data_IF_989973544572
#
_entry.id   IF_989973544572
#
_cell.length_a   1.000
_cell.length_b   1.000
_cell.length_c   1.000
_cell.angle_alpha   90.00
_cell.angle_beta   90.00
_cell.angle_gamma   90.00
#
_symmetry.space_group_name_H-M   'P 1'
#
loop_
_entity.id
_entity.type
_entity.pdbx_description
1 polymer ?
#
# COMPACT_ATOMS: atom_id res chain seq x y z
N UNK A 1 6.50 46.41 -1.61
CA UNK A 1 7.18 46.96 -2.08
C UNK A 1 7.03 46.48 -3.91
N UNK A 2 7.00 47.72 -4.90
CA UNK A 2 6.53 47.39 -5.80
C UNK A 2 7.77 46.42 -7.09
N UNK A 3 7.49 45.43 -7.42
CA UNK A 3 8.20 44.53 -8.09
C UNK A 3 8.34 45.48 -9.50
N UNK A 4 7.96 46.13 -9.80
CA UNK A 4 8.36 47.23 -11.07
C UNK A 4 9.58 47.65 -10.62
N UNK A 5 9.44 47.99 -9.18
CA UNK A 5 10.74 49.15 -9.04
C UNK A 5 12.08 47.92 -9.54
N UNK A 6 12.16 47.12 -8.89
CA UNK A 6 13.22 45.77 -8.94
C UNK A 6 13.59 45.79 -10.35
N UNK A 7 12.62 45.35 -11.35
CA UNK A 7 12.36 45.09 -12.64
C UNK A 7 13.14 46.25 -13.88
N UNK A 8 12.79 47.76 -13.09
CA UNK A 8 13.34 49.25 -13.53
C UNK A 8 14.78 49.08 -13.29
N UNK A 9 15.12 48.53 -12.15
CA UNK A 9 16.58 48.77 -11.61
C UNK A 9 17.39 48.19 -12.38
N UNK A 10 17.24 46.69 -12.18
CA UNK A 10 17.49 45.95 -13.08
C UNK A 10 17.84 46.25 -14.78
N UNK A 11 17.05 46.84 -15.26
CA UNK A 11 17.25 47.18 -16.94
C UNK A 11 18.23 48.71 -16.62
N UNK A 12 18.22 48.98 -15.36
CA UNK A 12 19.46 50.59 -15.46
C UNK A 12 20.22 50.08 -15.31
N UNK A 13 20.83 49.14 -14.29
CA UNK A 13 22.05 48.60 -14.00
C UNK A 13 22.74 47.95 -15.19
N UNK A 14 21.84 47.16 -16.32
CA UNK A 14 22.09 46.61 -17.44
C UNK A 14 22.89 47.30 -18.52
N UNK A 15 21.47 48.90 -18.52
CA UNK A 15 22.22 49.70 -19.41
C UNK A 15 23.52 50.35 -18.60
N UNK A 16 23.55 50.60 -17.34
CA UNK A 16 24.98 51.55 -16.90
C UNK A 16 26.11 50.60 -17.13
N UNK A 17 25.75 49.22 -17.37
CA UNK A 17 26.83 48.04 -17.45
C UNK A 17 27.66 48.24 -18.88
N UNK A 18 26.40 48.43 -19.50
CA UNK A 18 26.77 48.89 -21.13
C UNK A 18 27.40 49.61 -21.44
N UNK A 19 27.27 51.08 -21.16
CA UNK A 19 27.92 52.23 -21.04
C UNK A 19 29.28 52.53 -20.59
N UNK A 20 29.36 51.50 -19.30
CA UNK A 20 30.90 51.33 -18.93
C UNK A 20 31.59 51.01 -19.99
N UNK A 21 31.33 49.47 -20.49
CA UNK A 21 31.27 48.64 -21.06
C UNK A 21 32.44 49.48 -22.50
N UNK A 22 31.34 50.06 -23.09
CA UNK A 22 31.51 50.95 -24.28
C UNK A 22 32.78 51.96 -24.17
N UNK A 23 32.64 52.92 -23.08
CA UNK A 23 33.26 53.63 -22.15
C UNK A 23 35.19 53.13 -22.38
N UNK A 24 34.91 52.13 -21.79
CA UNK A 24 36.27 51.35 -21.33
C UNK A 24 37.15 51.00 -22.88
N UNK A 25 36.07 50.63 -24.06
CA UNK A 25 36.49 50.10 -25.28
C UNK A 25 36.78 51.21 -26.27
N UNK A 26 36.47 52.41 -25.86
CA UNK A 26 36.79 53.67 -26.65
C UNK A 26 37.80 54.41 -26.18
N UNK A 27 37.99 53.96 -24.74
CA UNK A 27 39.29 54.96 -24.50
C UNK A 27 40.43 54.61 -25.08
N UNK A 28 41.32 55.58 -25.03
CA UNK A 28 42.69 55.83 -26.15
C UNK A 28 43.67 55.27 -24.94
N UNK A 29 43.44 54.05 -23.98
CA UNK A 29 44.58 53.48 -23.34
C UNK A 29 45.41 52.59 -23.73
N UNK A 30 46.68 52.13 -23.65
CA UNK A 30 47.41 51.14 -24.32
C UNK A 30 47.33 49.89 -23.43
N UNK A 31 47.03 50.02 -22.42
CA UNK A 31 46.63 48.65 -21.53
C UNK A 31 45.94 47.49 -21.52
N UNK A 32 46.39 46.42 -22.61
CA UNK A 32 45.52 45.25 -22.66
C UNK A 32 44.27 44.91 -21.33
N UNK A 33 44.84 44.82 -20.42
CA UNK A 33 44.26 44.22 -18.93
C UNK A 33 43.32 44.90 -19.14
N UNK A 34 43.02 46.00 -19.21
CA UNK A 34 42.21 46.74 -19.08
C UNK A 34 41.02 47.28 -19.95
N UNK A 35 41.60 46.89 -21.25
CA UNK A 35 40.73 46.97 -22.49
C UNK A 35 40.05 45.87 -22.43
N UNK A 36 40.02 44.63 -22.09
CA UNK A 36 39.25 43.16 -22.02
C UNK A 36 38.24 43.34 -21.27
N UNK A 37 38.40 43.82 -20.68
CA UNK A 37 36.86 44.20 -19.66
C UNK A 37 35.65 45.02 -20.57
N UNK A 38 35.97 45.91 -21.05
CA UNK A 38 35.74 46.88 -22.65
C UNK A 38 33.97 45.31 -23.39
N UNK A 39 34.94 45.07 -23.78
CA UNK A 39 33.74 43.64 -24.73
C UNK A 39 32.96 42.83 -23.75
N UNK A 40 33.62 42.56 -22.89
CA UNK A 40 33.52 41.47 -21.87
C UNK A 40 32.05 42.02 -21.02
N UNK A 41 32.10 43.07 -20.61
CA UNK A 41 30.99 44.05 -19.80
C UNK A 41 30.21 44.07 -20.98
N UNK A 42 30.30 44.55 -22.04
CA UNK A 42 28.98 44.62 -23.50
C UNK A 42 28.47 43.85 -23.51
N UNK A 43 29.30 42.30 -23.67
CA UNK A 43 28.67 40.81 -23.40
C UNK A 43 27.61 40.93 -22.75
N UNK A 44 28.47 40.80 -21.68
CA UNK A 44 27.39 40.88 -20.21
C UNK A 44 26.25 41.26 -20.25
N UNK A 45 26.10 42.45 -20.41
CA UNK A 45 24.74 43.55 -20.40
C UNK A 45 23.70 42.96 -21.44
N UNK A 46 24.08 42.67 -22.49
CA UNK A 46 23.20 42.15 -23.57
C UNK A 46 22.79 40.86 -22.91
N UNK A 47 23.70 40.81 -22.77
CA UNK A 47 22.67 38.93 -21.88
C UNK A 47 22.13 38.98 -20.77
N UNK A 48 21.96 39.59 -19.95
CA UNK A 48 21.18 40.16 -19.00
C UNK A 48 19.78 41.15 -19.59
N UNK A 49 20.19 41.91 -20.65
CA UNK A 49 19.22 42.64 -21.14
C UNK A 49 17.78 41.35 -21.84
N UNK A 50 18.70 40.20 -22.31
CA UNK A 50 17.66 39.18 -22.90
C UNK A 50 16.92 38.80 -22.09
N UNK A 51 17.71 38.11 -20.69
CA UNK A 51 17.19 37.40 -19.68
C UNK A 51 15.81 38.46 -19.00
N UNK A 52 16.47 39.41 -19.02
CA UNK A 52 15.24 40.56 -18.20
C UNK A 52 13.85 40.46 -19.03
N UNK A 53 14.12 40.72 -20.52
CA UNK A 53 13.09 40.45 -21.37
C UNK A 53 12.43 39.31 -21.41
N UNK A 54 12.72 37.87 -21.17
CA UNK A 54 12.61 36.86 -21.01
C UNK A 54 11.89 36.36 -19.95
N UNK A 55 12.04 36.75 -18.87
CA UNK A 55 11.84 36.20 -17.61
C UNK A 55 10.64 35.67 -17.59
N UNK A 56 9.93 37.00 -17.79
CA UNK A 56 8.20 36.93 -17.29
C UNK A 56 7.50 35.90 -18.25
N UNK A 57 7.88 35.84 -19.47
CA UNK A 57 7.36 34.68 -20.37
C UNK A 57 7.72 33.62 -19.77
N UNK A 58 9.33 33.61 -19.48
CA UNK A 58 9.53 32.16 -18.80
C UNK A 58 8.89 31.48 -17.76
N UNK A 59 8.79 32.12 -16.54
CA UNK A 59 8.39 32.29 -15.43
C UNK A 59 6.74 32.15 -15.44
N UNK A 60 5.66 32.76 -16.72
CA UNK A 60 4.60 32.54 -16.73
C UNK A 60 4.36 31.00 -17.11
N UNK A 61 5.59 30.47 -17.93
CA UNK A 61 4.94 28.84 -18.85
C UNK A 61 5.14 27.98 -17.67
N UNK A 62 5.98 27.82 -16.41
CA UNK A 62 6.38 27.26 -15.47
C UNK A 62 5.18 26.67 -15.29
N UNK A 63 4.29 26.60 -14.76
CA UNK A 63 2.91 26.20 -14.63
C UNK A 63 2.70 24.89 -15.40
N UNK A 64 2.72 25.38 -17.10
CA UNK A 64 2.34 24.95 -17.90
C UNK A 64 3.09 23.71 -18.02
N UNK A 65 4.64 23.73 -17.76
CA UNK A 65 5.36 22.80 -18.03
C UNK A 65 5.24 22.11 -17.24
N UNK A 66 5.29 22.51 -15.76
CA UNK A 66 4.93 21.24 -14.72
C UNK A 66 3.77 20.31 -14.72
N UNK A 67 2.46 20.92 -15.18
CA UNK A 67 0.99 20.34 -15.66
C UNK A 67 1.54 19.46 -16.49
N UNK A 68 2.21 19.66 -17.91
CA UNK A 68 2.79 18.50 -18.59
C UNK A 68 3.41 17.73 -18.13
N UNK A 69 3.88 17.44 -17.17
CA UNK A 69 4.70 16.64 -16.86
C UNK A 69 4.25 16.10 -15.68
N UNK A 70 2.21 16.27 -15.71
CA UNK A 70 1.65 15.72 -14.38
C UNK A 70 1.89 15.91 -13.02
N UNK A 71 2.60 17.24 -12.99
CA UNK A 71 2.55 18.25 -11.60
C UNK A 71 1.78 19.19 -11.52
N UNK A 72 1.43 19.64 -10.21
CA UNK A 72 0.73 20.76 -9.91
C UNK A 72 0.40 21.01 -8.59
N UNK A 73 0.76 22.44 -8.21
CA UNK A 73 1.04 22.75 -6.94
C UNK A 73 -0.41 22.16 -5.90
N UNK A 74 -1.81 21.70 -6.68
CA UNK A 74 -2.97 21.43 -5.63
C UNK A 74 -2.44 19.67 -5.53
N UNK A 75 -2.12 19.24 -6.34
CA UNK A 75 -1.15 17.90 -6.39
C UNK A 75 0.09 17.44 -5.10
N UNK A 76 1.35 18.63 -5.27
CA UNK A 76 2.24 18.62 -4.10
C UNK A 76 1.50 19.15 -2.58
N UNK A 77 0.28 20.10 -2.71
CA UNK A 77 -0.10 19.92 -1.56
C UNK A 77 -0.80 18.58 -0.71
N UNK A 78 -1.55 18.12 -1.75
CA UNK A 78 -2.25 16.71 -1.17
C UNK A 78 -0.92 15.92 -0.69
N UNK A 79 -0.30 15.56 -1.11
CA UNK A 79 0.68 14.71 -1.14
C UNK A 79 1.73 15.24 0.08
N UNK A 80 1.52 16.49 0.07
CA UNK A 80 2.50 16.67 1.78
C UNK A 80 1.54 16.51 2.51
N UNK A 81 0.63 16.87 2.96
CA UNK A 81 -0.93 16.91 3.76
C UNK A 81 -0.53 15.36 4.05
N UNK A 82 -1.21 14.53 3.14
CA UNK A 82 -1.15 12.87 3.06
C UNK A 82 0.56 12.59 4.05
N UNK A 83 1.31 13.09 3.70
CA UNK A 83 3.00 12.45 3.90
C UNK A 83 3.18 13.11 5.61
N UNK A 84 2.64 14.49 5.99
CA UNK A 84 2.85 14.50 6.81
C UNK A 84 2.06 14.08 8.03
N UNK A 85 0.72 13.53 7.34
CA UNK A 85 -0.43 12.70 8.83
C UNK A 85 0.29 11.65 8.88
N UNK A 86 0.43 11.04 7.99
CA UNK A 86 0.91 9.76 8.41
C UNK A 86 2.27 9.99 9.11
N UNK A 87 3.02 10.85 9.13
CA UNK A 87 4.41 10.41 9.56
C UNK A 87 4.17 10.92 11.10
N UNK A 88 3.35 11.81 11.60
CA UNK A 88 2.99 12.32 12.61
C UNK A 88 1.74 11.32 13.94
N UNK A 89 0.86 10.33 12.58
CA UNK A 89 0.42 9.56 13.14
C UNK A 89 1.31 8.23 13.26
N UNK A 90 2.07 7.82 12.84
CA UNK A 90 3.42 6.75 13.40
C UNK A 90 4.08 7.58 14.63
N UNK A 91 4.33 8.55 14.28
CA UNK A 91 5.42 8.92 15.61
C UNK A 91 4.22 9.52 17.01
N UNK A 92 3.15 9.27 16.87
CA UNK A 92 2.34 9.38 18.12
C UNK A 92 2.06 8.03 18.49
N UNK A 93 1.68 7.00 17.85
CA UNK A 93 2.20 5.44 17.93
C UNK A 93 3.22 5.57 18.90
N UNK A 94 4.82 5.70 17.92
CA UNK A 94 5.68 5.27 18.28
C UNK A 94 5.68 5.80 19.99
N UNK A 95 5.67 6.94 20.21
CA UNK A 95 5.34 7.67 21.72
C UNK A 95 4.57 6.74 22.40
N UNK A 96 3.26 6.68 22.49
CA UNK A 96 2.42 5.97 23.03
C UNK A 96 2.77 5.02 23.56
N UNK A 97 3.44 4.14 22.47
CA UNK A 97 4.32 2.56 22.65
C UNK A 97 5.81 2.67 23.90
N UNK A 98 6.54 3.93 23.43
CA UNK A 98 7.53 4.56 24.19
C UNK A 98 7.32 4.42 25.77
N UNK A 99 5.93 5.42 26.24
CA UNK A 99 5.05 5.55 27.53
C UNK A 99 4.83 4.37 28.05
N UNK A 100 3.84 3.56 27.55
CA UNK A 100 3.27 2.23 27.99
C UNK A 100 4.28 1.08 28.66
N UNK A 101 5.57 1.47 27.76
CA UNK A 101 7.03 0.25 28.12
C UNK A 101 7.73 1.23 28.97
N UNK A 102 7.56 2.18 29.43
CA UNK A 102 8.33 2.88 30.46
C UNK A 102 8.36 2.82 32.20
N UNK A 103 7.39 2.14 32.07
CA UNK A 103 7.14 0.84 34.13
C UNK A 103 7.26 -0.37 33.65
N UNK A 104 8.28 -1.00 32.71
CA UNK A 104 9.00 -2.45 33.15
C UNK A 104 9.71 -2.70 32.89
N UNK A 105 10.48 -3.34 33.88
CA UNK A 105 11.82 -3.43 33.85
C UNK A 105 12.86 -3.79 32.46
N UNK A 106 12.09 -4.54 31.23
CA UNK A 106 12.80 -4.66 30.61
C UNK A 106 12.80 -3.03 29.06
N UNK A 107 12.96 -2.12 29.88
CA UNK A 107 12.71 -1.09 28.81
C UNK A 107 13.75 -0.72 27.98
N UNK A 108 15.22 -1.40 28.62
CA UNK A 108 16.24 -1.03 28.07
C UNK A 108 16.71 -1.05 26.65
N UNK A 109 16.15 -2.82 26.45
CA UNK A 109 15.98 -3.40 24.83
C UNK A 109 14.95 -2.74 23.84
N UNK A 110 13.43 -2.20 24.49
CA UNK A 110 12.59 -1.74 23.98
C UNK A 110 13.06 -0.53 23.22
N UNK A 111 13.48 0.23 24.31
CA UNK A 111 14.10 1.44 23.61
C UNK A 111 14.61 1.72 22.59
N UNK A 112 15.61 0.57 22.13
CA UNK A 112 17.32 0.46 21.42
C UNK A 112 16.74 0.28 20.34
N UNK A 113 15.48 -0.38 20.26
CA UNK A 113 14.61 -0.91 18.83
C UNK A 113 14.24 0.73 18.71
N UNK A 114 13.06 1.30 19.28
CA UNK A 114 12.05 2.63 19.03
C UNK A 114 13.23 3.87 18.52
N UNK A 115 14.42 3.70 19.22
CA UNK A 115 14.98 5.03 19.79
C UNK A 115 15.46 5.52 17.64
N UNK A 116 16.14 4.13 16.62
CA UNK A 116 16.27 4.32 15.60
C UNK A 116 14.93 4.91 14.85
N UNK A 117 13.90 4.46 15.02
CA UNK A 117 12.78 4.92 14.09
C UNK A 117 11.80 6.08 14.77
N UNK A 118 12.25 6.15 16.21
CA UNK A 118 12.08 8.15 16.48
C UNK A 118 12.82 8.71 16.00
N UNK A 119 14.47 8.42 15.52
CA UNK A 119 14.74 9.69 14.59
C UNK A 119 14.80 9.27 13.51
N UNK A 120 14.64 8.83 12.79
CA UNK A 120 13.75 8.44 11.17
C UNK A 120 12.99 9.51 10.94
N UNK A 121 11.78 8.99 12.19
CA UNK A 121 10.47 9.97 11.71
C UNK A 121 10.68 10.84 12.38
N UNK A 122 11.69 11.70 12.86
CA UNK A 122 12.10 13.23 13.38
C UNK A 122 12.53 13.61 12.53
N UNK A 123 13.55 13.05 11.50
CA UNK A 123 14.54 13.52 10.34
C UNK A 123 13.42 14.06 9.22
N UNK A 124 12.13 12.66 9.04
CA UNK A 124 11.22 12.60 7.79
C UNK A 124 10.48 14.19 8.39
N UNK A 125 10.34 14.46 9.79
CA UNK A 125 9.15 15.33 10.10
C UNK A 125 10.15 16.97 9.51
N UNK A 126 11.21 17.02 9.98
CA UNK A 126 12.09 18.03 9.79
C UNK A 126 12.42 18.14 8.42
N UNK A 127 13.03 17.58 7.38
CA UNK A 127 12.43 17.24 5.83
C UNK A 127 11.23 17.85 5.40
N UNK A 128 10.32 17.52 6.00
CA UNK A 128 8.55 17.74 5.31
C UNK A 128 9.04 19.39 5.54
N UNK A 129 9.30 19.63 7.15
CA UNK A 129 9.14 21.21 6.96
C UNK A 129 10.04 22.13 6.04
N UNK A 130 11.30 21.57 5.87
CA UNK A 130 12.27 22.36 5.11
C UNK A 130 11.49 22.33 3.83
N UNK A 131 11.32 21.27 3.23
CA UNK A 131 10.32 21.28 1.93
C UNK A 131 9.43 22.46 1.73
N UNK A 132 8.52 22.27 2.90
CA UNK A 132 7.66 23.03 2.88
C UNK A 132 7.55 24.83 2.81
N UNK A 133 8.88 24.91 4.24
CA UNK A 133 9.85 26.26 3.42
C UNK A 133 10.30 26.63 2.61
N UNK A 134 10.53 25.68 2.12
CA UNK A 134 11.20 26.28 -0.10
C UNK A 134 9.64 26.35 -0.70
N UNK A 135 8.79 25.24 -0.77
CA UNK A 135 7.51 25.89 -1.17
C UNK A 135 7.61 26.80 -1.14
N UNK A 136 7.01 27.14 0.45
CA UNK A 136 6.37 28.72 0.64
C UNK A 136 7.54 29.46 0.02
N UNK A 137 8.57 30.08 -0.42
CA UNK A 137 9.44 30.54 -0.79
C UNK A 137 9.83 30.95 -2.18
N UNK A 138 9.34 29.60 -3.18
CA UNK A 138 9.30 29.50 -4.38
C UNK A 138 7.76 29.35 -5.03
N UNK A 139 6.23 29.34 -4.07
CA UNK A 139 5.56 29.51 -4.59
C UNK A 139 4.93 30.97 -4.45
N UNK A 140 5.09 31.83 -3.40
CA UNK A 140 4.51 32.99 -2.93
C UNK A 140 5.18 33.82 -2.98
N UNK A 141 6.86 33.74 -2.53
CA UNK A 141 7.51 35.12 -2.85
C UNK A 141 8.70 34.98 -3.96
N UNK A 142 8.51 33.60 -5.08
CA UNK A 142 9.00 33.47 -6.19
C UNK A 142 9.32 34.67 -7.24
N UNK A 143 8.19 35.15 -6.70
CA UNK A 143 8.47 36.25 -8.44
C UNK A 143 9.57 37.20 -7.65
N UNK A 144 9.55 37.80 -6.32
CA UNK A 144 10.74 38.73 -5.59
C UNK A 144 11.97 37.77 -5.58
N UNK A 145 11.75 36.97 -5.27
CA UNK A 145 13.31 35.81 -5.40
C UNK A 145 14.02 36.85 -6.98
N UNK A 146 13.28 36.07 -8.00
CA UNK A 146 13.75 36.45 -9.31
C UNK A 146 14.21 37.62 -9.62
N UNK A 147 13.44 38.42 -9.06
CA UNK A 147 13.28 39.89 -9.48
C UNK A 147 14.72 40.11 -8.80
N UNK A 148 15.24 39.95 -7.49
CA UNK A 148 16.29 40.41 -6.56
C UNK A 148 17.27 39.02 -7.64
N UNK A 149 17.23 38.24 -8.31
CA UNK A 149 17.91 37.36 -8.79
C UNK A 149 18.79 38.44 -10.44
N UNK A 150 17.69 38.63 -10.72
CA UNK A 150 17.82 39.84 -12.26
C UNK A 150 18.52 40.87 -11.76
N UNK A 151 18.15 41.53 -10.51
CA UNK A 151 18.90 42.58 -10.27
C UNK A 151 20.71 42.44 -10.02
N UNK A 152 20.65 41.33 -9.27
CA UNK A 152 22.66 41.07 -8.92
C UNK A 152 22.64 40.67 -10.14
N UNK A 153 22.24 39.59 -11.01
CA UNK A 153 22.22 39.32 -12.26
C UNK A 153 23.15 40.49 -13.48
N UNK A 154 22.55 41.65 -13.16
CA UNK A 154 22.68 42.91 -13.93
C UNK A 154 23.95 44.12 -13.40
N UNK A 155 24.44 43.06 -12.11
CA UNK A 155 25.70 44.74 -11.04
C UNK A 155 27.16 44.14 -12.15
N UNK A 156 27.17 45.34 -12.23
CA UNK A 156 28.73 45.71 -13.63
C UNK A 156 29.91 44.77 -12.59
N UNK A 157 30.51 44.44 -13.61
CA UNK A 157 31.60 43.51 -13.36
C UNK A 157 31.54 42.08 -13.02
N UNK A 158 30.44 41.82 -12.64
CA UNK A 158 30.06 40.12 -12.30
C UNK A 158 30.24 40.14 -11.22
N UNK A 159 30.23 41.30 -9.64
CA UNK A 159 30.53 41.21 -8.94
C UNK A 159 29.51 40.26 -7.85
N UNK A 160 28.13 39.97 -8.38
CA UNK A 160 27.03 39.62 -7.79
C UNK A 160 26.46 38.36 -8.94
N UNK A 161 27.14 38.20 -9.93
CA UNK A 161 26.87 37.50 -11.26
C UNK A 161 26.04 35.86 -11.01
N UNK A 162 27.07 35.70 -9.88
CA UNK A 162 27.32 33.82 -9.64
C UNK A 162 25.59 33.79 -8.53
N UNK A 163 25.40 34.78 -8.38
CA UNK A 163 24.36 34.62 -7.00
C UNK A 163 23.14 35.16 -7.83
N UNK A 164 23.27 35.86 -8.62
CA UNK A 164 21.96 36.62 -9.42
C UNK A 164 21.41 35.10 -9.87
N UNK A 165 22.40 34.32 -11.17
CA UNK A 165 22.00 33.24 -11.35
C UNK A 165 21.82 32.31 -11.24
N UNK A 166 22.18 32.25 -9.60
CA UNK A 166 21.70 31.14 -8.60
C UNK A 166 20.00 31.06 -8.20
N UNK A 167 19.92 31.89 -7.72
CA UNK A 167 18.43 32.68 -7.57
C UNK A 167 17.17 32.27 -8.73
N UNK A 168 17.72 33.06 -10.28
CA UNK A 168 16.72 32.53 -11.25
C UNK A 168 16.84 31.02 -11.53
N UNK A 169 17.76 30.74 -11.34
CA UNK A 169 17.95 29.13 -11.39
C UNK A 169 17.12 28.46 -10.07
N UNK A 170 17.26 28.55 -9.52
CA UNK A 170 16.75 27.91 -8.17
C UNK A 170 15.02 28.16 -8.41
N UNK A 171 14.45 29.28 -8.77
CA UNK A 171 13.30 29.36 -8.65
C UNK A 171 12.62 28.58 -9.96
N UNK A 172 13.28 29.09 -11.13
CA UNK A 172 12.87 28.10 -12.05
C UNK A 172 12.49 26.53 -12.01
N UNK A 173 13.82 25.75 -11.43
CA UNK A 173 13.93 24.46 -11.37
C UNK A 173 13.06 23.45 -9.96
N UNK A 174 12.97 24.92 -9.05
CA UNK A 174 11.82 24.43 -7.78
C UNK A 174 10.52 24.57 -8.23
N UNK A 175 10.40 25.48 -9.09
CA UNK A 175 8.60 25.89 -9.53
C UNK A 175 8.17 24.61 -9.85
N UNK A 176 9.01 23.76 -10.91
CA UNK A 176 8.67 22.53 -11.88
C UNK A 176 8.55 21.91 -10.70
N UNK A 177 10.16 21.52 -10.55
CA UNK A 177 10.30 20.42 -9.61
C UNK A 177 9.68 20.24 -8.19
N UNK A 178 9.22 20.73 -7.84
CA UNK A 178 8.16 20.92 -6.28
C UNK A 178 7.06 20.34 -6.54
N UNK A 179 6.37 20.46 -7.87
CA UNK A 179 5.07 20.11 -8.44
C UNK A 179 4.84 18.73 -8.85
N UNK A 180 6.00 18.45 -9.68
CA UNK A 180 6.40 16.82 -10.13
C UNK A 180 6.88 15.94 -9.53
N UNK A 181 6.97 16.39 -8.26
CA UNK A 181 8.15 15.59 -7.06
C UNK A 181 6.91 14.51 -6.72
N UNK A 182 5.84 14.74 -6.51
CA UNK A 182 4.77 13.53 -6.28
C UNK A 182 4.88 12.72 -7.26
N UNK A 183 4.62 13.05 -8.14
CA UNK A 183 4.32 12.05 -9.39
C UNK A 183 5.81 11.08 -9.29
N UNK A 184 7.12 11.93 -9.17
CA UNK A 184 8.44 11.08 -9.47
C UNK A 184 8.64 10.28 -8.32
N UNK A 185 7.80 10.71 -7.08
CA UNK A 185 7.96 9.51 -5.49
C UNK A 185 6.81 8.59 -6.36
N UNK A 186 5.97 8.59 -6.77
CA UNK A 186 5.04 7.42 -6.74
C UNK A 186 5.80 7.02 -8.05
N UNK A 187 6.29 6.94 -8.91
CA UNK A 187 6.41 6.63 -10.25
C UNK A 187 7.85 5.55 -9.55
N UNK A 188 8.72 6.12 -9.05
CA UNK A 188 9.84 5.96 -8.81
C UNK A 188 10.13 4.56 -7.43
N UNK A 189 8.90 5.10 -6.79
CA UNK A 189 8.94 4.00 -5.17
C UNK A 189 7.73 3.29 -6.02
N UNK A 190 6.94 3.50 -7.00
CA UNK A 190 6.35 2.29 -7.12
C UNK A 190 6.89 1.25 -8.44
N UNK A 191 8.47 1.81 -8.62
CA UNK A 191 9.25 0.81 -9.27
C UNK A 191 9.16 -0.79 -8.52
N UNK A 192 8.84 -0.44 -7.64
CA UNK A 192 8.72 -1.57 -7.05
C UNK A 192 7.30 -1.88 -6.54
N UNK A 193 6.89 -2.61 -7.72
CA UNK A 193 5.25 -3.37 -7.92
C UNK A 193 4.35 -3.13 -7.00
N UNK A 194 3.66 -1.35 -7.16
CA UNK A 194 2.30 -1.42 -5.93
C UNK A 194 1.81 -0.06 -6.11
N UNK A 195 0.50 -0.79 -6.85
CA UNK A 195 -0.63 0.13 -7.19
C UNK A 195 -1.71 0.16 -6.07
N UNK A 196 -1.86 0.49 -5.15
CA UNK A 196 -3.31 1.03 -4.19
C UNK A 196 -4.21 0.04 -3.56
N UNK A 197 -4.33 -1.05 -4.33
CA UNK A 197 -4.60 -2.60 -3.23
C UNK A 197 -3.39 -2.82 -2.71
N UNK A 198 -2.05 -2.72 -2.87
CA UNK A 198 -0.93 -3.10 -2.27
C UNK A 198 -0.17 -2.34 -1.11
N UNK A 199 -0.66 -1.82 -0.30
CA UNK A 199 -0.19 -1.82 0.83
C UNK A 199 -0.42 -2.63 1.78
N UNK A 200 -1.46 -3.79 1.64
CA UNK A 200 -1.50 -4.76 2.01
C UNK A 200 -0.40 -6.57 1.48
N UNK A 201 -0.44 -5.95 -0.19
CA UNK A 201 0.50 -6.87 -1.09
C UNK A 201 1.68 -6.39 -0.42
N UNK A 202 2.12 -5.97 -0.36
CA UNK A 202 3.88 -5.15 -0.12
C UNK A 202 4.42 -5.33 1.25
N UNK A 203 3.29 -5.50 1.91
CA UNK A 203 3.30 -6.12 3.63
C UNK A 203 2.98 -7.72 3.51
N UNK A 204 2.68 -7.99 2.49
CA UNK A 204 2.79 -9.76 2.31
C UNK A 204 1.06 -10.09 2.99
N UNK A 205 0.58 -9.10 2.80
CA UNK A 205 -1.08 -9.60 3.22
C UNK A 205 -2.00 -9.28 2.13
N UNK A 206 -3.06 -10.02 1.38
CA UNK A 206 -4.06 -9.60 0.55
C UNK A 206 -5.54 -9.93 1.18
N UNK A 207 -6.55 -9.22 1.15
CA UNK A 207 -7.83 -9.36 1.89
C UNK A 207 -8.59 -9.90 0.29
N UNK A 208 -9.63 -11.00 0.72
CA UNK A 208 -10.62 -11.67 -0.33
C UNK A 208 -11.73 -11.88 0.66
N UNK A 209 -12.51 -11.76 -0.42
CA UNK A 209 -14.26 -12.10 0.10
C UNK A 209 -14.12 -13.53 -0.39
N UNK A 210 -14.43 -14.41 0.50
CA UNK A 210 -14.98 -16.04 0.06
C UNK A 210 -15.83 -16.27 0.47
N UNK A 211 -16.22 -17.41 -0.30
CA UNK A 211 -17.97 -18.08 0.26
C UNK A 211 -17.90 -19.60 -0.65
N UNK A 212 -18.35 -20.25 0.45
CA UNK A 212 -18.02 -22.04 0.66
C UNK A 212 -19.49 -22.36 0.04
N UNK A 213 -19.21 -23.27 -0.64
CA UNK A 213 -20.30 -23.66 -1.23
C UNK A 213 -20.04 -25.66 -1.59
N UNK A 214 -21.22 -26.56 -1.43
CA UNK A 214 -21.10 -27.82 -1.16
C UNK A 214 -21.32 -28.12 -2.87
N UNK A 215 -21.30 -29.44 -3.29
CA UNK A 215 -21.33 -30.27 -4.30
C UNK A 215 -22.67 -29.90 -5.27
N UNK A 216 -23.30 -29.48 -4.71
CA UNK A 216 -24.73 -28.86 -5.43
C UNK A 216 -24.92 -27.03 -5.83
N UNK A 217 -23.53 -27.05 -5.22
CA UNK A 217 -23.54 -25.09 -5.15
C UNK A 217 -24.39 -24.38 -3.88
N UNK A 218 -24.81 -25.08 -3.36
CA UNK A 218 -25.44 -24.62 -2.07
C UNK A 218 -24.63 -24.70 -1.22
N UNK A 219 -24.47 -22.94 -0.50
CA UNK A 219 -23.92 -22.22 1.13
C UNK A 219 -23.61 -23.34 2.18
N UNK A 220 -22.46 -23.62 2.23
CA UNK A 220 -22.21 -24.71 3.56
C UNK A 220 -22.18 -23.37 4.94
N UNK A 221 -23.30 -23.33 5.77
CA UNK A 221 -23.34 -22.79 7.40
C UNK A 221 -22.28 -23.11 8.13
N UNK A 222 -22.10 -22.50 8.96
CA UNK A 222 -21.62 -22.96 10.19
C UNK A 222 -19.69 -23.44 10.51
N UNK A 223 -19.79 -23.57 9.40
CA UNK A 223 -18.17 -24.11 9.33
C UNK A 223 -16.74 -23.71 9.78
N UNK A 224 -16.13 -24.13 10.13
CA UNK A 224 -14.61 -23.48 10.65
C UNK A 224 -13.86 -24.30 9.06
N UNK A 225 -13.16 -22.92 9.19
CA UNK A 225 -11.95 -22.71 7.79
C UNK A 225 -10.72 -22.36 8.44
N UNK A 226 -9.77 -23.64 7.79
CA UNK A 226 -8.71 -23.53 8.77
C UNK A 226 -7.81 -23.67 7.25
N UNK A 227 -6.78 -22.36 7.35
CA UNK A 227 -5.70 -22.10 6.29
C UNK A 227 -4.30 -22.53 6.94
N UNK A 228 -3.90 -23.03 6.07
CA UNK A 228 -2.53 -23.54 5.88
C UNK A 228 -1.91 -23.09 5.30
N UNK A 229 -0.36 -22.61 5.33
CA UNK A 229 0.46 -22.60 4.20
C UNK A 229 1.68 -23.41 4.77
N UNK A 230 2.55 -23.56 3.19
CA UNK A 230 3.51 -24.60 3.04
C UNK A 230 5.08 -23.94 3.41
N UNK A 231 5.52 -24.03 4.13
CA UNK A 231 6.14 -23.58 5.14
C UNK A 231 7.93 -24.84 5.23
N UNK A 232 9.24 -24.67 4.55
CA UNK A 232 9.80 -25.56 4.83
C UNK A 232 9.56 -27.29 4.66
N UNK A 233 8.07 -27.57 3.58
CA UNK A 233 7.61 -28.75 3.53
C UNK A 233 6.62 -29.21 4.93
N UNK A 234 6.39 -28.45 5.58
CA UNK A 234 5.53 -28.35 6.35
C UNK A 234 4.29 -27.87 6.45
N UNK A 235 2.94 -28.06 6.33
CA UNK A 235 1.53 -27.15 6.54
C UNK A 235 1.54 -26.75 7.73
N UNK A 236 2.00 -25.57 8.04
CA UNK A 236 1.27 -24.91 9.15
C UNK A 236 0.03 -24.25 9.18
N UNK A 237 -0.40 -23.90 9.97
CA UNK A 237 -1.75 -23.46 9.88
C UNK A 237 -1.51 -21.98 10.76
N UNK A 238 -2.63 -21.10 9.86
CA UNK A 238 -2.11 -19.53 9.70
C UNK A 238 -2.80 -18.94 9.89
N UNK A 239 -4.21 -19.33 9.91
CA UNK A 239 -5.64 -18.06 10.53
C UNK A 239 -6.52 -19.67 10.66
N UNK A 240 -7.99 -19.28 11.56
CA UNK A 240 -8.90 -19.91 11.37
C UNK A 240 -10.22 -19.12 11.55
N UNK A 241 -11.31 -19.43 10.45
CA UNK A 241 -11.95 -18.68 10.36
C UNK A 241 -13.68 -19.02 10.72
N UNK A 242 -14.69 -18.42 10.22
CA UNK A 242 -16.08 -19.08 10.50
C UNK A 242 -17.00 -18.88 8.92
N UNK A 243 -17.70 -19.65 8.56
CA UNK A 243 -19.13 -19.46 7.62
C UNK A 243 -20.09 -18.93 7.96
N UNK A 244 -20.73 -17.88 7.67
CA UNK A 244 -22.25 -17.54 7.94
C UNK A 244 -23.27 -18.46 7.19
N UNK A 245 -24.88 -17.99 7.59
CA UNK A 245 -25.66 -18.82 6.71
C UNK A 245 -25.55 -18.88 4.99
N UNK A 246 -24.98 -17.94 4.76
CA UNK A 246 -25.07 -17.69 3.34
C UNK A 246 -23.71 -18.12 2.57
N UNK A 247 -23.19 -19.28 3.76
CA UNK A 247 -21.66 -19.54 3.33
C UNK A 247 -20.38 -18.39 2.90
N UNK A 248 -20.35 -17.24 3.43
CA UNK A 248 -19.21 -16.21 3.19
C UNK A 248 -18.44 -16.44 4.63
N UNK A 249 -17.55 -16.85 4.05
CA UNK A 249 -16.17 -16.89 5.06
C UNK A 249 -15.85 -15.56 6.14
N UNK A 250 -15.74 -15.38 7.19
CA UNK A 250 -15.71 -14.18 8.23
C UNK A 250 -14.85 -14.49 9.15
N UNK A 251 -14.38 -14.12 9.87
CA UNK A 251 -13.83 -13.66 10.79
C UNK A 251 -14.44 -13.57 12.67
N UNK A 252 -15.19 -14.12 13.16
CA UNK A 252 -15.80 -13.96 14.73
C UNK A 252 -15.52 -12.98 15.28
N UNK A 253 -14.12 -13.29 15.32
CA UNK A 253 -13.64 -12.32 16.33
C UNK A 253 -13.57 -10.62 16.08
N UNK A 254 -13.49 -10.11 14.82
CA UNK A 254 -12.97 -9.49 14.48
C UNK A 254 -13.68 -8.94 13.00
N UNK A 255 -14.87 -7.98 13.61
CA UNK A 255 -15.77 -7.35 12.71
C UNK A 255 -15.93 -6.75 11.52
N UNK A 256 -15.39 -7.47 10.52
CA UNK A 256 -15.06 -6.98 9.18
C UNK A 256 -15.97 -7.68 8.46
N UNK A 257 -17.15 -7.26 7.88
CA UNK A 257 -17.90 -7.63 7.22
C UNK A 257 -17.30 -8.51 5.83
N UNK A 258 -17.63 -9.67 5.76
CA UNK A 258 -17.07 -10.79 4.47
C UNK A 258 -15.72 -10.42 3.91
N UNK A 259 -14.38 -10.04 4.97
CA UNK A 259 -13.55 -9.97 4.48
C UNK A 259 -12.34 -11.23 5.26
N UNK A 260 -11.90 -11.93 4.50
CA UNK A 260 -10.52 -12.75 5.17
C UNK A 260 -9.38 -12.12 4.43
N UNK A 261 -8.10 -12.55 5.48
CA UNK A 261 -7.03 -12.08 5.45
C UNK A 261 -5.99 -13.50 4.87
N UNK A 262 -5.22 -13.07 3.62
CA UNK A 262 -4.36 -13.77 3.66
C UNK A 262 -2.98 -13.84 3.21
N UNK A 263 -2.37 -14.68 2.82
CA UNK A 263 -0.54 -14.16 2.66
C UNK A 263 -0.43 -13.85 0.64
N UNK A 264 0.14 -12.65 0.54
CA UNK A 264 0.10 -12.38 -0.90
C UNK A 264 0.94 -12.90 -1.74
N UNK A 265 1.72 -13.62 -1.28
CA UNK A 265 3.25 -14.25 -2.09
C UNK A 265 2.88 -15.76 -1.90
N UNK A 266 2.00 -16.10 -1.02
CA UNK A 266 2.38 -17.62 -0.86
C UNK A 266 0.86 -18.26 -0.75
N UNK A 267 1.09 -19.38 -1.36
CA UNK A 267 -0.22 -20.09 -1.81
C UNK A 267 -0.64 -20.79 -0.47
N UNK A 268 -2.07 -20.79 -0.78
CA UNK A 268 -2.89 -20.69 0.71
C UNK A 268 -3.89 -22.07 0.58
N UNK A 269 -3.76 -23.38 1.78
CA UNK A 269 -4.14 -24.44 1.67
C UNK A 269 -5.48 -24.82 2.93
N UNK A 270 -6.41 -24.53 2.41
CA UNK A 270 -7.84 -24.24 2.84
C UNK A 270 -8.60 -25.44 3.12
N UNK A 271 -8.69 -25.60 4.02
CA UNK A 271 -9.53 -26.50 4.80
C UNK A 271 -11.14 -26.70 5.31
N UNK A 272 -12.15 -27.05 5.23
CA UNK A 272 -13.09 -26.93 5.75
C UNK A 272 -13.32 -27.83 7.39
N UNK A 273 -14.15 -27.68 7.91
CA UNK A 273 -14.11 -28.61 9.19
C UNK A 273 -15.39 -28.38 9.67
N UNK A 274 -16.52 -29.96 9.96
CA UNK A 274 -18.43 -29.26 10.68
C UNK A 274 -17.87 -30.80 11.37
N UNK A 275 -18.50 -30.69 12.30
CA UNK A 275 -18.59 -32.02 12.95
C UNK A 275 -17.89 -32.65 13.10
N UNK A 276 -16.59 -32.43 13.15
CA UNK A 276 -14.98 -33.35 13.12
C UNK A 276 -14.83 -34.22 11.82
N UNK A 277 -15.42 -33.46 10.73
CA UNK A 277 -15.40 -33.90 9.47
C UNK A 277 -14.20 -32.75 8.42
N UNK A 278 -12.96 -33.10 8.41
CA UNK A 278 -12.15 -32.47 7.73
C UNK A 278 -12.74 -32.23 6.43
N UNK A 279 -13.06 -31.63 5.55
CA UNK A 279 -12.97 -31.51 3.71
C UNK A 279 -11.77 -30.15 3.30
N UNK A 280 -11.60 -31.07 1.81
CA UNK A 280 -10.77 -29.93 1.11
C UNK A 280 -11.79 -29.46 0.52
N UNK A 281 -11.12 -27.84 0.61
CA UNK A 281 -11.72 -26.44 -0.47
C UNK A 281 -11.13 -26.07 -1.73
N UNK A 282 -11.65 -26.10 -3.09
CA UNK A 282 -11.17 -26.13 -4.13
C UNK A 282 -11.09 -24.55 -4.40
N UNK A 283 -10.52 -24.11 -5.47
CA UNK A 283 -9.00 -24.49 -6.01
C UNK A 283 -8.36 -24.85 -4.51
N UNK A 284 -7.33 -25.68 -4.70
CA UNK A 284 -6.51 -26.13 -3.78
C UNK A 284 -4.83 -26.78 -4.58
N UNK A 285 -3.89 -25.81 -4.34
CA UNK A 285 -4.12 -24.29 -3.83
C UNK A 285 -4.76 -23.43 -4.46
N UNK A 286 -4.74 -22.61 -3.30
CA UNK A 286 -5.76 -20.79 -3.97
C UNK A 286 -4.36 -20.15 -3.37
N UNK A 287 -4.07 -19.72 -4.99
CA UNK A 287 -3.23 -18.67 -5.55
C UNK A 287 -3.37 -17.74 -4.88
N UNK A 288 -3.17 -16.38 -4.62
CA UNK A 288 -3.79 -15.01 -4.04
C UNK A 288 -3.40 -13.85 -4.79
N UNK A 289 -2.31 -14.01 -5.71
CA UNK A 289 -1.78 -13.52 -6.79
C UNK A 289 -2.79 -13.63 -8.37
N UNK A 290 -3.42 -14.70 -8.29
CA UNK A 290 -4.23 -14.72 -9.28
C UNK A 290 -5.60 -13.83 -9.47
N UNK A 291 -5.86 -13.89 -7.76
CA UNK A 291 -7.66 -13.02 -7.51
C UNK A 291 -7.30 -11.47 -7.90
N UNK A 292 -6.09 -10.92 -8.32
CA UNK A 292 -6.07 -9.18 -8.55
C UNK A 292 -6.08 -9.10 -9.61
N UNK A 293 -7.00 -8.98 -10.61
CA UNK A 293 -7.12 -8.76 -11.79
C UNK A 293 -9.10 -8.08 -11.93
N UNK A 294 -9.29 -7.05 -11.76
CA UNK A 294 -10.43 -5.79 -12.14
C UNK A 294 -10.80 -4.92 -11.25
N UNK A 295 -10.25 -4.72 -10.36
CA UNK A 295 -10.55 -3.28 -9.75
C UNK A 295 -12.34 -3.53 -8.93
N UNK A 296 -12.87 -4.41 -9.22
CA UNK A 296 -13.47 -5.06 -8.26
C UNK A 296 -13.48 -5.83 -7.10
N UNK A 297 -13.46 -6.01 -6.11
CA UNK A 297 -13.50 -7.10 -4.96
C UNK A 297 -14.38 -8.46 -5.11
N UNK A 298 -13.56 -9.67 -5.98
CA UNK A 298 -14.20 -10.86 -6.81
C UNK A 298 -14.32 -11.60 -5.63
N UNK A 299 -15.64 -12.14 -5.61
CA UNK A 299 -15.76 -12.99 -4.44
C UNK A 299 -15.18 -14.48 -5.04
N UNK A 300 -14.36 -15.05 -4.30
CA UNK A 300 -13.73 -16.02 -4.66
C UNK A 300 -14.40 -17.55 -3.88
N UNK A 301 -15.04 -18.30 -4.62
CA UNK A 301 -16.15 -19.19 -4.49
C UNK A 301 -14.91 -20.43 -3.95
N UNK A 302 -15.19 -21.14 -3.14
CA UNK A 302 -14.82 -22.27 -2.75
C UNK A 302 -15.46 -23.66 -2.98
N UNK A 303 -15.09 -24.64 -3.43
CA UNK A 303 -16.14 -25.62 -3.39
C UNK A 303 -15.98 -26.91 -2.59
N UNK A 304 -16.81 -27.82 -2.14
CA UNK A 304 -16.62 -28.70 -1.49
C UNK A 304 -17.00 -30.13 -1.83
N UNK A 305 -16.43 -30.96 -2.83
CA UNK A 305 -16.67 -31.51 -3.91
C UNK A 305 -17.52 -33.24 -3.04
N UNK A 306 -17.09 -33.52 -2.09
CA UNK A 306 -17.77 -34.86 -1.38
C UNK A 306 -18.93 -34.14 -0.24
N UNK A 307 -19.25 -33.25 -0.42
CA UNK A 307 -20.21 -32.56 0.76
C UNK A 307 -21.42 -32.57 -0.07
N UNK A 308 -22.50 -33.50 0.34
CA UNK A 308 -23.80 -33.38 -0.31
C UNK A 308 -24.32 -32.46 0.16
N UNK A 309 -24.91 -32.40 1.34
CA UNK A 309 -25.53 -31.27 2.57
C UNK A 309 -24.91 -31.17 3.91
N UNK A 310 -25.26 -29.59 4.14
CA UNK A 310 -24.83 -28.92 5.34
C UNK A 310 -26.16 -28.07 5.36
N UNK A 311 -26.67 -27.98 7.13
CA UNK A 311 -27.42 -26.99 7.78
C UNK A 311 -26.64 -26.51 8.94
N UNK A 312 -27.16 -25.27 9.27
CA UNK A 312 -27.24 -24.34 10.52
C UNK A 312 -27.21 -25.01 11.53
N UNK A 313 -27.63 -26.57 11.70
CA UNK A 313 -28.50 -27.16 12.93
C UNK A 313 -27.58 -28.63 13.03
N UNK A 314 -26.10 -28.07 12.78
CA UNK A 314 -24.60 -29.39 12.90
C UNK A 314 -25.78 -30.60 12.46
N UNK A 315 -26.02 -31.02 10.99
CA UNK A 315 -26.11 -31.89 10.18
C UNK A 315 -25.29 -31.90 8.49
N UNK A 316 -24.64 -32.62 8.70
CA UNK A 316 -23.65 -32.80 7.63
C UNK A 316 -23.85 -34.36 6.76
N UNK A 317 -23.86 -34.34 5.18
CA UNK A 317 -24.20 -35.46 4.45
C UNK A 317 -22.65 -35.70 4.08
N UNK A 318 -22.11 -36.32 3.68
CA UNK A 318 -20.79 -36.30 2.89
C UNK A 318 -20.37 -37.88 2.54
N UNK A 319 -19.78 -38.34 1.28
CA UNK A 319 -19.79 -39.17 0.71
C UNK A 319 -18.36 -39.18 0.08
N UNK A 320 -17.40 -40.55 -0.16
CA UNK A 320 -15.99 -40.51 -0.46
C UNK A 320 -16.36 -40.65 -1.84
N UNK A 321 -17.38 -40.63 -2.94
CA UNK A 321 -17.16 -40.21 -3.99
C UNK A 321 -18.51 -39.52 -4.77
N UNK A 322 -18.80 -39.19 -5.88
CA UNK A 322 -19.65 -38.49 -6.91
C UNK A 322 -20.87 -39.24 -7.22
N UNK A 323 -20.72 -40.16 -6.91
CA UNK A 323 -22.31 -41.40 -7.27
C UNK A 323 -23.40 -41.23 -6.13
N UNK A 324 -23.84 -40.28 -5.37
CA UNK A 324 -24.80 -40.12 -4.75
C UNK A 324 -25.14 -38.66 -5.19
N UNK A 325 -26.61 -38.60 -5.14
CA UNK A 325 -27.29 -37.43 -5.49
C UNK A 325 -28.33 -36.93 -4.39
N UNK A 326 -28.63 -35.88 -4.07
CA UNK A 326 -29.32 -35.12 -3.13
C UNK A 326 -30.53 -34.29 -3.32
N UNK A 327 -31.74 -34.89 -3.11
CA UNK A 327 -32.77 -34.18 -3.41
C UNK A 327 -33.28 -33.52 -1.81
N UNK A 328 -33.37 -32.42 -2.26
CA UNK A 328 -34.39 -31.84 -0.74
C UNK A 328 -36.12 -31.18 -1.24
N UNK A 329 -36.78 -31.87 -0.06
CA UNK A 329 -38.58 -31.51 -0.29
C UNK A 329 -39.02 -30.92 0.85
N UNK A 330 -38.76 -29.82 1.28
CA UNK A 330 -38.88 -28.98 2.28
C UNK A 330 -37.84 -29.79 3.38
N UNK A 331 -38.84 -30.42 4.66
CA UNK A 331 -37.97 -30.77 5.68
C UNK A 331 -37.19 -32.34 5.28
N UNK A 332 -37.51 -32.74 4.10
CA UNK A 332 -37.61 -34.38 4.16
C UNK A 332 -36.22 -34.27 3.17
N UNK A 333 -35.55 -34.80 3.07
CA UNK A 333 -34.18 -35.05 2.48
C UNK A 333 -34.07 -36.68 1.96
N UNK A 334 -33.74 -36.43 0.58
CA UNK A 334 -33.86 -37.77 -0.71
C UNK A 334 -32.39 -37.55 -0.80
N UNK A 335 -31.78 -38.92 -0.38
CA UNK A 335 -30.62 -39.58 -0.99
C UNK A 335 -30.53 -40.92 -1.95
N UNK A 336 -29.86 -40.81 -2.90
CA UNK A 336 -29.92 -42.58 -3.99
C UNK A 336 -28.70 -41.89 -4.54
N UNK A 337 -28.39 -43.38 -4.78
CA UNK A 337 -27.01 -43.84 -5.43
C UNK A 337 -26.66 -45.30 -5.80
N UNK A 338 -25.75 -45.27 -6.49
CA UNK A 338 -25.53 -46.89 -6.79
C UNK A 338 -23.80 -46.68 -7.22
N UNK A 339 -23.42 -47.32 -5.80
CA UNK A 339 -22.22 -47.41 -5.84
C UNK A 339 -21.67 -48.34 -4.87
N UNK A 340 -20.24 -48.86 -5.04
CA UNK A 340 -19.62 -49.47 -3.44
C UNK A 340 -19.32 -48.17 -2.53
N UNK A 341 -19.35 -46.64 -2.76
CA UNK A 341 -19.17 -45.78 -1.82
C UNK A 341 -20.07 -45.74 -1.03
N UNK A 342 -19.35 -44.78 0.17
CA UNK A 342 -20.25 -44.98 1.76
C UNK A 342 -20.70 -43.62 1.77
N UNK A 343 -22.34 -43.22 1.90
CA UNK A 343 -22.71 -42.12 2.69
C UNK A 343 -22.76 -42.07 3.90
N UNK A 344 -22.09 -40.93 4.73
CA UNK A 344 -22.25 -40.34 6.18
C UNK A 344 -22.72 -39.67 6.65
N UNK A 345 -24.12 -39.97 7.28
CA UNK A 345 -24.66 -38.28 7.75
C UNK A 345 -24.39 -38.61 9.25
N UNK A 346 -23.94 -37.07 9.79
CA UNK A 346 -23.77 -37.31 11.18
C UNK A 346 -24.60 -35.81 11.27
N UNK A 347 -25.09 -35.92 12.77
CA UNK A 347 -26.14 -35.25 13.03
C UNK A 347 -26.00 -34.79 15.06
N UNK A 348 -26.39 -33.84 15.41
CA UNK A 348 -26.99 -33.99 16.93
C UNK A 348 -28.08 -34.21 17.21
N UNK A 349 -28.09 -35.37 18.48
CA UNK A 349 -28.96 -35.93 19.11
C UNK A 349 -30.55 -35.75 19.01
N UNK A 350 -31.39 -35.29 18.42
CA UNK A 350 -32.72 -35.07 18.73
C UNK A 350 -33.07 -34.55 17.22
N UNK A 351 -31.62 -33.83 15.81
CA UNK A 351 -31.86 -33.47 14.87
C UNK A 351 -32.62 -34.41 13.95
N UNK A 352 -32.55 -35.58 13.78
CA UNK A 352 -32.92 -36.21 12.86
C UNK A 352 -34.28 -36.68 13.18
N UNK A 353 -35.31 -36.84 12.57
CA UNK A 353 -36.29 -37.72 12.43
C UNK A 353 -36.42 -38.94 11.35
N UNK A 354 -37.90 -39.53 12.03
CA UNK A 354 -37.99 -40.75 10.57
C UNK A 354 -36.89 -41.00 9.41
N UNK A 355 -35.99 -41.75 10.11
CA UNK A 355 -34.79 -42.05 8.99
C UNK A 355 -35.22 -43.34 8.50
N UNK A 356 -35.19 -43.82 7.43
CA UNK A 356 -35.14 -44.93 6.72
C UNK A 356 -34.52 -45.13 5.47
N UNK A 357 -34.20 -46.13 5.27
CA UNK A 357 -33.44 -46.73 3.81
C UNK A 357 -33.32 -47.87 3.69
N UNK A 358 -33.00 -47.96 2.30
CA UNK A 358 -33.66 -49.43 1.31
C UNK A 358 -32.18 -49.86 0.71
N UNK A 359 -32.15 -51.02 0.40
CA UNK A 359 -30.35 -51.74 0.14
C UNK A 359 -29.27 -51.07 0.65
N UNK A 360 -29.07 -51.06 1.78
CA UNK A 360 -27.95 -50.30 2.42
C UNK A 360 -27.81 -50.78 3.50
N UNK A 361 -26.51 -51.07 4.37
CA UNK A 361 -26.27 -51.22 5.34
C UNK A 361 -25.59 -50.32 6.28
N UNK A 362 -26.48 -50.17 7.56
CA UNK A 362 -26.18 -49.41 8.40
C UNK A 362 -25.40 -49.61 9.96
N UNK A 363 -23.82 -48.69 9.32
CA UNK A 363 -22.73 -48.87 11.04
C UNK A 363 -23.52 -47.36 11.51
N UNK A 364 -23.65 -47.46 13.04
CA UNK A 364 -23.83 -46.67 13.55
C UNK A 364 -22.33 -45.98 14.79
N UNK A 365 -22.20 -45.26 15.00
CA UNK A 365 -21.41 -44.56 15.65
C UNK A 365 -21.76 -43.15 16.31
N UNK A 366 -21.18 -42.88 17.38
CA UNK A 366 -20.56 -41.83 17.76
C UNK A 366 -19.97 -40.82 17.97
N UNK A 367 -19.78 -39.12 17.44
CA UNK A 367 -18.90 -38.32 17.80
C UNK A 367 -18.48 -37.31 18.63
N UNK A 368 -17.47 -36.82 18.94
CA UNK A 368 -17.62 -35.87 20.05
C UNK A 368 -16.34 -34.36 18.87
N UNK A 369 -16.88 -33.40 19.19
CA UNK A 369 -16.23 -31.83 18.65
C UNK A 369 -16.35 -30.61 19.14
N UNK A 370 -15.60 -30.37 19.65
CA UNK A 370 -15.65 -28.68 19.89
C UNK A 370 -16.64 -28.63 20.66
N UNK A 371 -16.67 -30.03 22.09
CA UNK A 371 -17.66 -30.14 23.16
C UNK A 371 -19.52 -30.38 23.06
N UNK A 372 -19.46 -30.57 21.54
CA UNK A 372 -20.45 -30.93 21.12
C UNK A 372 -20.39 -32.32 20.97
N UNK A 373 -21.81 -33.12 20.98
CA UNK A 373 -21.60 -34.86 21.02
C UNK A 373 -22.89 -35.53 20.11
N UNK A 374 -22.59 -35.99 19.07
CA UNK A 374 -23.87 -36.34 17.93
C UNK A 374 -23.78 -37.63 17.74
N UNK A 375 -24.27 -38.34 16.93
CA UNK A 375 -24.47 -39.67 16.06
C UNK A 375 -23.86 -39.22 14.73
N UNK A 376 -23.53 -40.35 14.41
CA UNK A 376 -23.05 -40.99 12.82
C UNK A 376 -23.80 -42.00 12.29
N UNK A 377 -24.32 -42.12 11.38
CA UNK A 377 -24.77 -42.95 10.25
C UNK A 377 -23.95 -43.48 9.09
N UNK A 378 -23.25 -44.48 9.31
CA UNK A 378 -22.57 -44.44 7.74
C UNK A 378 -23.38 -45.70 6.76
N UNK A 379 -23.74 -45.63 5.81
CA UNK A 379 -24.77 -46.70 4.91
C UNK A 379 -23.65 -46.81 3.41
N UNK A 380 -24.14 -48.21 3.45
CA UNK A 380 -23.04 -48.42 2.29
C UNK A 380 -23.93 -49.45 1.65
N UNK A 381 -24.38 -49.46 0.42
CA UNK A 381 -25.41 -50.05 -0.70
C UNK A 381 -24.86 -51.03 -0.61
N UNK A 382 -26.03 -52.45 -1.37
CA UNK A 382 -25.95 -53.60 -1.37
C UNK A 382 -25.21 -53.41 -2.54
N UNK A 383 -24.55 -54.06 -2.79
CA UNK A 383 -23.83 -54.49 -4.42
C UNK A 383 -24.93 -54.46 -5.51
N UNK A 384 -24.83 -53.56 -6.87
CA UNK A 384 -25.64 -53.48 -7.40
C UNK A 384 -27.07 -53.29 -7.25
N UNK A 385 -27.61 -52.64 -6.21
CA UNK A 385 -28.67 -51.87 -5.67
C UNK A 385 -28.61 -50.26 -6.22
N UNK A 386 -29.67 -49.90 -5.88
CA UNK A 386 -29.78 -47.59 -5.84
C UNK A 386 -30.59 -48.24 -4.10
N UNK A 387 -29.61 -47.28 -3.51
CA UNK A 387 -29.89 -47.45 -2.32
C UNK A 387 -30.87 -46.03 -2.30
N UNK A 388 -31.50 -45.92 -1.12
CA UNK A 388 -32.69 -44.82 -1.00
C UNK A 388 -32.31 -44.62 0.60
N UNK A 389 -31.78 -43.61 1.06
CA UNK A 389 -31.81 -42.96 1.89
C UNK A 389 -32.83 -41.84 2.64
N UNK A 390 -33.76 -41.72 3.55
CA UNK A 390 -34.92 -40.74 3.63
C UNK A 390 -34.55 -40.29 4.53
N UNK A 391 -35.03 -38.89 5.09
CA UNK A 391 -35.18 -38.64 6.64
C UNK A 391 -35.40 -37.01 6.85
N UNK A 392 -35.99 -37.06 8.02
CA UNK A 392 -36.78 -35.49 8.11
C UNK A 392 -35.85 -34.59 9.46
N UNK A 393 -35.25 -33.48 8.68
CA UNK A 393 -34.70 -32.35 9.44
C UNK A 393 -35.92 -32.03 10.63
N UNK A 394 -35.86 -32.24 12.01
CA UNK A 394 -36.35 -31.53 13.09
C UNK A 394 -35.16 -29.93 13.23
N UNK A 395 -36.03 -28.82 13.94
CA UNK A 395 -35.76 -27.62 14.72
C UNK A 395 -35.12 -28.25 15.36
N UNK A 396 -33.71 -27.80 15.49
CA UNK A 396 -32.39 -28.12 16.69
C UNK A 396 -32.14 -26.57 17.11
N UNK A 397 -31.86 -26.53 18.52
CA UNK A 397 -30.90 -25.20 18.53
C UNK A 397 -29.75 -25.27 18.09
N UNK A 398 -29.09 -24.20 17.61
CA UNK A 398 -27.88 -23.91 17.20
C UNK A 398 -27.02 -23.30 18.64
N UNK A 399 -26.03 -24.50 18.96
CA UNK A 399 -24.72 -23.88 19.70
C UNK A 399 -23.80 -23.29 19.12
N UNK A 400 -23.07 -22.53 20.16
CA UNK A 400 -22.04 -21.74 19.71
C UNK A 400 -20.78 -22.24 19.91
N UNK A 401 -20.17 -22.94 19.13
CA UNK A 401 -18.89 -23.05 19.00
C UNK A 401 -17.79 -22.40 20.04
N UNK A 402 -17.05 -23.22 20.48
CA UNK A 402 -15.28 -22.92 21.70
C UNK A 402 -14.50 -22.50 20.75
N UNK A 403 -13.83 -22.89 19.35
CA UNK A 403 -12.99 -22.65 18.96
C UNK A 403 -12.64 -21.15 18.79
N UNK A 404 -11.19 -20.80 19.26
CA UNK A 404 -10.69 -19.82 19.42
C UNK A 404 -9.66 -19.18 17.81
N UNK A 405 -10.40 -18.01 17.14
CA UNK A 405 -10.32 -17.93 16.17
C UNK A 405 -9.14 -16.69 16.11
N UNK A 406 -8.62 -17.23 15.07
CA UNK A 406 -7.13 -16.30 14.71
C UNK A 406 -6.53 -15.79 13.24
N UNK A 407 -6.82 -14.77 12.94
CA UNK A 407 -7.09 -13.83 12.04
C UNK A 407 -5.26 -13.61 11.34
N UNK A 408 -4.95 -14.20 10.31
CA UNK A 408 -4.04 -13.86 9.51
C UNK A 408 -3.13 -12.44 9.66
N UNK A 409 -3.99 -11.86 9.65
CA UNK A 409 -3.34 -10.17 9.51
C UNK A 409 -2.99 -9.74 11.24
N UNK A 410 -4.01 -9.85 12.19
CA UNK A 410 -3.53 -9.96 13.47
C UNK A 410 -1.89 -10.54 13.85
N UNK A 411 -1.72 -11.77 13.78
CA UNK A 411 -0.80 -12.67 14.03
C UNK A 411 0.89 -12.10 12.95
N UNK A 412 0.44 -11.90 11.60
CA UNK A 412 1.41 -10.93 10.89
C UNK A 412 1.17 -9.72 11.22
N UNK A 413 0.76 -8.48 11.66
CA UNK A 413 0.61 -7.51 12.40
C UNK A 413 1.09 -7.56 13.72
N UNK A 414 1.28 -8.60 14.68
CA UNK A 414 1.57 -8.62 16.05
C UNK A 414 3.05 -8.29 15.84
N UNK A 415 3.64 -7.37 17.45
CA UNK A 415 4.60 -6.65 17.73
C UNK A 415 5.86 -6.97 17.30
N UNK A 416 5.93 -8.58 16.93
CA UNK A 416 7.29 -8.99 16.20
C UNK A 416 7.46 -8.73 15.08
N UNK A 417 6.45 -9.07 14.01
CA UNK A 417 6.33 -8.65 12.74
C UNK A 417 6.29 -6.92 12.12
N UNK A 418 5.23 -5.79 13.14
CA UNK A 418 5.33 -4.69 12.85
C UNK A 418 6.86 -4.05 12.98
N UNK A 419 8.10 -4.85 13.73
CA UNK A 419 9.37 -4.37 13.53
C UNK A 419 10.08 -5.65 12.90
N UNK A 420 9.20 -6.19 11.86
CA UNK A 420 10.45 -6.64 10.61
C UNK A 420 11.13 -5.43 9.92
N UNK A 421 12.57 -6.03 9.81
CA UNK A 421 12.86 -4.76 8.93
C UNK A 421 12.59 -4.49 7.52
N UNK A 422 12.13 -5.16 6.38
CA UNK A 422 10.88 -4.68 5.83
C UNK A 422 10.42 -3.73 5.53
N UNK A 423 9.54 -3.98 6.36
CA UNK A 423 8.74 -2.82 7.14
C UNK A 423 9.03 -1.10 6.67
N UNK A 424 10.40 -1.93 7.95
CA UNK A 424 10.92 -0.30 8.76
C UNK A 424 11.71 0.60 7.17
N UNK A 425 12.23 -0.56 6.42
CA UNK A 425 13.10 -0.37 5.23
C UNK A 425 12.29 0.36 4.16
N UNK A 426 10.83 -0.12 3.82
CA UNK A 426 9.92 0.28 3.05
C UNK A 426 9.60 2.15 3.62
N UNK A 427 9.52 2.46 4.68
CA UNK A 427 9.18 3.39 4.76
C UNK A 427 10.48 4.55 5.08
N UNK A 428 11.30 4.03 5.13
CA UNK A 428 12.31 5.20 5.07
C UNK A 428 13.02 5.15 3.79
N UNK A 429 12.71 4.10 2.95
CA UNK A 429 12.72 4.20 1.10
C UNK A 429 11.92 5.20 1.01
N UNK A 430 11.03 5.13 0.95
CA UNK A 430 9.66 5.84 0.25
C UNK A 430 9.77 7.56 0.81
N UNK A 431 10.02 7.32 1.63
CA UNK A 431 9.45 8.91 2.73
C UNK A 431 10.82 9.59 3.01
N UNK A 432 11.87 9.20 3.16
CA UNK A 432 13.04 9.84 3.56
C UNK A 432 14.20 9.79 2.13
N UNK A 433 14.63 8.53 1.96
CA UNK A 433 15.58 8.55 1.11
C UNK A 433 15.12 9.20 -0.59
N UNK A 434 14.32 8.17 -1.33
CA UNK A 434 13.92 9.01 -2.60
C UNK A 434 13.67 10.27 -2.75
N UNK A 435 12.98 10.77 -1.47
CA UNK A 435 12.42 12.61 -1.56
C UNK A 435 13.56 13.54 -1.37
N UNK A 436 14.75 12.61 -0.58
CA UNK A 436 16.51 13.19 -0.42
C UNK A 436 17.00 13.14 -1.67
N UNK A 437 16.42 11.75 -2.29
CA UNK A 437 17.46 11.99 -3.68
C UNK A 437 16.46 12.88 -4.69
N UNK A 438 15.98 12.99 -4.78
CA UNK A 438 14.73 13.78 -5.80
C UNK A 438 15.30 15.21 -5.25
N UNK A 439 14.96 15.36 -4.01
CA UNK A 439 15.99 17.28 -3.75
C UNK A 439 17.36 17.35 -3.99
N UNK A 440 17.89 16.49 -4.21
CA UNK A 440 19.76 16.62 -4.51
C UNK A 440 19.53 16.70 -6.04
N UNK A 441 18.87 15.73 -7.12
CA UNK A 441 18.49 16.21 -8.26
C UNK A 441 18.14 17.90 -8.82
N UNK A 442 17.26 17.65 -7.50
CA UNK A 442 16.71 19.52 -8.05
C UNK A 442 17.95 20.77 -7.65
N UNK A 443 18.66 20.19 -6.73
CA UNK A 443 19.65 21.10 -6.25
C UNK A 443 20.96 21.43 -7.63
N UNK A 444 21.40 20.07 -8.23
CA UNK A 444 22.12 19.59 -8.68
C UNK A 444 21.78 20.15 -10.26
N UNK A 445 20.05 19.89 -10.63
CA UNK A 445 19.83 20.99 -12.06
C UNK A 445 19.84 22.64 -11.46
N UNK A 446 19.40 22.81 -10.40
CA UNK A 446 19.75 24.11 -10.25
C UNK A 446 21.44 24.59 -10.22
N UNK A 447 22.13 23.99 -9.97
CA UNK A 447 23.79 24.95 -10.00
C UNK A 447 24.12 24.09 -12.04
N UNK A 448 23.91 23.84 -12.50
CA UNK A 448 23.43 23.24 -14.08
C UNK A 448 23.54 24.59 -14.73
N UNK A 449 21.88 24.48 -14.21
CA UNK A 449 21.57 25.94 -14.65
C UNK A 449 22.09 27.08 -14.27
N UNK A 450 22.59 27.28 -13.38
CA UNK A 450 23.48 28.95 -13.03
C UNK A 450 24.43 28.92 -13.54
N UNK A 451 25.00 27.57 -13.85
CA UNK A 451 26.57 27.53 -14.51
C UNK A 451 26.09 27.94 -15.68
N UNK A 452 25.20 27.65 -16.97
CA UNK A 452 24.23 27.67 -17.86
C UNK A 452 24.13 29.55 -18.25
N UNK A 453 23.59 30.03 -16.78
CA UNK A 453 23.51 31.55 -17.03
C UNK A 453 24.87 32.02 -16.62
N UNK A 454 25.98 31.45 -16.58
CA UNK A 454 27.09 31.78 -16.11
C UNK A 454 27.82 32.55 -15.40
N UNK A 455 26.77 31.85 -14.35
CA UNK A 455 27.76 31.50 -12.74
C UNK A 455 29.02 31.30 -12.92
N UNK A 456 29.92 31.42 -12.30
CA UNK A 456 31.32 30.25 -11.73
C UNK A 456 30.63 29.66 -10.85
N UNK A 457 31.60 28.57 -10.45
CA UNK A 457 31.60 27.30 -9.42
C UNK A 457 31.24 27.78 -8.35
N UNK A 458 29.76 27.58 -7.82
CA UNK A 458 30.17 27.63 -6.58
C UNK A 458 30.32 26.47 -6.03
N UNK A 459 31.58 26.90 -4.88
CA UNK A 459 32.29 26.07 -4.15
C UNK A 459 31.43 25.86 -3.12
N UNK A 460 30.70 24.70 -2.98
CA UNK A 460 30.20 24.14 -2.33
C UNK A 460 31.38 24.33 -0.89
N UNK A 461 30.82 24.87 -0.20
CA UNK A 461 32.00 25.11 1.51
C UNK A 461 31.82 23.58 1.89
N UNK A 462 33.37 23.09 1.24
CA UNK A 462 33.39 21.78 2.10
C UNK A 462 32.74 21.58 3.87
N UNK A 463 31.52 21.12 4.04
CA UNK A 463 31.32 20.60 5.09
C UNK A 463 31.92 19.57 5.67
N UNK A 464 33.13 19.79 6.14
CA UNK A 464 33.95 18.70 6.44
C UNK A 464 33.10 18.37 8.14
#
# INVERSE_FOLDING_TARGET
>A
MNSNFYYILAINLSLLTFYIGALIYALPIPDKYFKRFGPQLIKDSILSFIIILSISFIYSYLDNLALSLGGSWQYFNLWFANSLSFGISIKEIVLVFSSLFSQIPLVSQVRSLLSPINDALNAQIIFLAAIYAIYYMVKIMGNFILLIGLVLYSIPFRLSRDAGAWFISFILVFSIGLQVMPVFLVNFAQSSNSYTNNQGIDMGLTYVNARVLDENNEPIPGSLIYVYVNQNNSLNQIALYKTNDLGIVYSPDYNYDSLISLPSQVSSYIWGEEDGVAYKLFPYPLDSSDISFNGTINQVTLYAPNILYVNKYYTIVFTNGNSFKLNQIGNKILIYGNSSNYVEIRFLKGCIANLSYVNATLTRSSWSWEKLNGLSYRFVPLENENALITFQLNLCKSENLSAKYDDYAMNYLSLNNLLSPSLIENIILYYLTVPLIYFSLLVSITYGLSRLLGGRRGIIPRVI
#
